data_IF_709446981663
#
_entry.id   IF_709446981663
#
_cell.length_a   1.000
_cell.length_b   1.000
_cell.length_c   1.000
_cell.angle_alpha   90.00
_cell.angle_beta   90.00
_cell.angle_gamma   90.00
#
_symmetry.space_group_name_H-M   'P 1'
#
loop_
_entity.id
_entity.type
_entity.pdbx_description
1 polymer ?
#
# COMPACT_ATOMS: atom_id res chain seq x y z
N UNK A 1 1.12 -0.94 18.54
CA UNK A 1 1.63 -0.24 17.27
C UNK A 1 2.98 -0.27 17.64
N UNK A 2 3.86 -0.45 17.01
CA UNK A 2 5.49 -0.82 16.77
C UNK A 2 5.86 0.69 16.72
N UNK A 3 6.15 1.17 17.80
CA UNK A 3 7.53 2.65 18.23
C UNK A 3 8.33 2.63 16.68
N UNK A 4 8.02 3.66 16.16
CA UNK A 4 8.65 4.64 14.49
C UNK A 4 7.81 3.28 13.40
N UNK A 5 7.12 3.13 13.59
CA UNK A 5 5.79 2.68 12.57
C UNK A 5 6.65 0.82 11.40
N UNK A 6 5.81 1.20 10.43
CA UNK A 6 6.11 -0.14 10.17
C UNK A 6 7.08 -0.85 9.94
N UNK A 7 8.47 0.11 9.33
CA UNK A 7 9.46 0.45 8.67
C UNK A 7 10.40 -0.22 9.57
N UNK A 8 10.59 0.29 10.65
CA UNK A 8 11.20 0.05 12.30
C UNK A 8 11.59 -1.43 12.11
N UNK A 9 9.73 -2.04 12.34
CA UNK A 9 9.72 -3.28 12.75
C UNK A 9 9.84 -4.20 11.82
N UNK A 10 9.56 -3.95 10.02
CA UNK A 10 10.50 -4.79 9.21
C UNK A 10 11.78 -5.01 9.33
N UNK A 11 12.58 -3.49 9.36
CA UNK A 11 13.86 -3.65 10.08
C UNK A 11 14.86 -4.56 10.54
N UNK A 12 13.81 -4.37 11.67
CA UNK A 12 14.42 -5.43 13.35
C UNK A 12 13.98 -7.10 12.48
N UNK A 13 13.24 -7.49 11.83
CA UNK A 13 12.66 -8.70 10.85
C UNK A 13 14.15 -8.98 10.18
N UNK A 14 14.34 -8.06 9.13
CA UNK A 14 15.64 -8.23 8.09
C UNK A 14 16.91 -8.62 9.39
N UNK A 15 17.32 -7.17 9.73
CA UNK A 15 18.60 -7.97 10.93
C UNK A 15 18.17 -8.58 11.31
N UNK A 16 17.58 -9.68 12.25
CA UNK A 16 17.54 -10.83 12.95
C UNK A 16 18.22 -11.75 11.56
N UNK A 17 17.32 -11.59 10.55
CA UNK A 17 17.57 -12.74 9.38
C UNK A 17 18.64 -12.74 8.97
N UNK A 18 19.34 -11.75 8.46
CA UNK A 18 20.71 -11.34 8.17
C UNK A 18 22.19 -12.23 9.39
N UNK A 19 21.61 -11.39 10.74
CA UNK A 19 22.51 -12.51 11.36
C UNK A 19 22.13 -14.10 12.13
N UNK A 20 21.04 -14.70 11.06
CA UNK A 20 20.71 -15.59 10.31
C UNK A 20 22.08 -16.78 9.30
N UNK A 21 22.53 -15.46 8.72
CA UNK A 21 22.53 -16.10 7.81
C UNK A 21 22.11 -15.83 6.48
N UNK A 22 20.93 -15.10 6.34
CA UNK A 22 20.36 -15.26 5.75
C UNK A 22 20.06 -13.92 4.28
N UNK A 23 19.90 -13.97 2.95
CA UNK A 23 20.63 -12.83 2.48
C UNK A 23 19.12 -12.17 1.67
N UNK A 24 19.07 -11.01 1.34
CA UNK A 24 18.59 -10.15 0.99
C UNK A 24 18.71 -9.45 -0.53
N UNK A 25 18.06 -9.74 -2.01
CA UNK A 25 18.17 -9.17 -3.05
C UNK A 25 17.19 -8.31 -3.23
N UNK A 26 17.39 -7.24 -3.08
CA UNK A 26 16.25 -5.89 -2.95
C UNK A 26 16.61 -5.40 -4.25
N UNK A 27 15.60 -4.97 -5.42
CA UNK A 27 14.99 -4.10 -6.83
C UNK A 27 15.66 -5.50 -7.55
N UNK A 28 15.04 -6.43 -7.24
CA UNK A 28 15.54 -8.14 -8.14
C UNK A 28 13.78 -8.47 -8.06
N UNK A 29 13.20 -7.83 -9.29
CA UNK A 29 11.83 -8.53 -9.91
C UNK A 29 11.84 -10.29 -9.96
N UNK A 30 11.43 -10.88 -9.06
CA UNK A 30 11.19 -12.24 -9.86
C UNK A 30 9.90 -12.85 -10.69
N UNK A 31 10.32 -13.30 -11.95
CA UNK A 31 9.41 -13.03 -13.17
C UNK A 31 8.75 -14.07 -13.43
N UNK A 32 9.59 -15.10 -13.32
CA UNK A 32 8.49 -16.72 -12.97
C UNK A 32 9.06 -17.67 -12.10
N UNK A 33 8.44 -18.70 -11.53
CA UNK A 33 8.83 -19.67 -10.48
C UNK A 33 9.26 -20.92 -11.96
N UNK A 34 10.02 -21.54 -11.51
CA UNK A 34 10.94 -22.79 -12.26
C UNK A 34 10.18 -24.18 -11.52
N UNK A 35 9.65 -24.85 -12.87
CA UNK A 35 8.90 -26.14 -12.47
C UNK A 35 9.68 -27.08 -13.31
N UNK A 36 9.82 -28.25 -12.52
CA UNK A 36 10.93 -29.73 -13.38
C UNK A 36 10.27 -30.68 -12.71
N UNK A 37 9.75 -31.31 -13.30
CA UNK A 37 8.93 -32.86 -13.48
C UNK A 37 7.73 -32.42 -11.92
N UNK A 38 6.84 -31.46 -12.18
CA UNK A 38 6.36 -31.24 -11.12
C UNK A 38 6.32 -30.37 -9.73
N UNK A 39 8.04 -29.82 -9.81
CA UNK A 39 8.43 -29.13 -8.36
C UNK A 39 8.95 -28.22 -9.14
N UNK A 40 8.55 -27.56 -7.87
CA UNK A 40 9.85 -26.11 -8.04
C UNK A 40 10.94 -26.41 -7.64
N UNK A 41 11.94 -25.51 -8.73
CA UNK A 41 13.10 -25.78 -8.70
C UNK A 41 14.16 -24.37 -8.46
N UNK A 42 13.50 -23.26 -8.51
CA UNK A 42 13.89 -22.03 -8.44
C UNK A 42 13.52 -20.80 -8.98
N UNK A 43 13.86 -19.56 -9.22
CA UNK A 43 13.53 -18.41 -9.52
C UNK A 43 14.23 -18.10 -10.99
N UNK A 44 13.36 -17.09 -12.20
CA UNK A 44 14.34 -16.53 -13.21
C UNK A 44 13.59 -14.92 -12.58
N UNK A 45 14.07 -14.55 -12.63
CA UNK A 45 14.63 -12.68 -12.60
C UNK A 45 13.90 -12.01 -13.73
N UNK A 46 13.24 -10.95 -13.79
CA UNK A 46 12.92 -10.35 -14.78
C UNK A 46 14.16 -9.86 -15.96
N UNK A 47 15.91 -9.72 -15.27
CA UNK A 47 16.99 -9.61 -16.16
C UNK A 47 17.47 -10.92 -16.90
N UNK A 48 16.83 -11.99 -16.27
CA UNK A 48 16.80 -13.21 -16.96
C UNK A 48 17.82 -14.00 -16.27
N UNK A 49 18.18 -13.72 -15.01
CA UNK A 49 19.25 -14.69 -13.83
C UNK A 49 17.86 -15.34 -13.10
N UNK A 50 19.03 -16.72 -12.97
CA UNK A 50 18.21 -17.46 -12.13
C UNK A 50 18.90 -17.95 -10.81
N UNK A 51 17.99 -18.20 -10.11
CA UNK A 51 18.72 -18.93 -8.79
C UNK A 51 17.89 -19.78 -8.55
N UNK A 52 18.66 -21.20 -8.62
CA UNK A 52 18.38 -22.68 -7.90
C UNK A 52 17.68 -22.71 -6.77
N UNK A 53 16.88 -23.11 -6.57
CA UNK A 53 16.86 -23.85 -5.11
C UNK A 53 15.99 -25.29 -4.63
N UNK A 54 15.90 -25.27 -3.43
CA UNK A 54 14.89 -26.47 -3.02
C UNK A 54 13.76 -26.63 -2.84
N UNK A 55 13.29 -25.13 -2.32
CA UNK A 55 11.97 -24.55 -1.94
C UNK A 55 11.57 -22.82 -2.62
N UNK A 56 10.65 -23.09 -2.76
CA UNK A 56 10.01 -21.54 -3.54
C UNK A 56 8.77 -21.31 -2.31
N UNK A 57 9.05 -19.96 -1.51
CA UNK A 57 8.06 -19.48 -0.76
C UNK A 57 7.80 -18.21 -1.29
N UNK A 58 6.36 -18.07 -1.78
CA UNK A 58 6.04 -17.13 -2.52
C UNK A 58 5.29 -16.36 -1.33
N UNK A 59 5.97 -15.29 -0.81
CA UNK A 59 5.08 -14.07 0.17
C UNK A 59 4.74 -12.65 -0.48
N UNK A 60 4.23 -12.96 -1.71
CA UNK A 60 3.44 -11.87 -2.75
C UNK A 60 2.00 -12.21 -2.93
N UNK A 61 1.44 -11.33 -3.45
CA UNK A 61 0.19 -11.28 -4.12
C UNK A 61 -0.28 -12.75 -4.89
N UNK A 62 -1.04 -13.50 -4.35
CA UNK A 62 -1.68 -15.18 -5.18
C UNK A 62 -1.62 -15.14 -6.02
N UNK A 63 -2.36 -14.25 -6.58
CA UNK A 63 -2.98 -13.64 -8.40
C UNK A 63 -1.61 -13.76 -9.17
N UNK A 64 -0.73 -12.89 -8.56
CA UNK A 64 0.65 -12.67 -9.54
C UNK A 64 1.43 -14.47 -8.81
N UNK A 65 1.32 -14.57 -8.21
CA UNK A 65 2.40 -15.97 -8.01
C UNK A 65 1.59 -16.78 -9.47
N UNK A 66 0.28 -17.02 -9.60
CA UNK A 66 -0.38 -18.14 -10.42
C UNK A 66 -0.48 -17.56 -11.54
N UNK A 67 -1.24 -16.49 -12.04
CA UNK A 67 -1.38 -16.27 -13.32
C UNK A 67 -0.23 -15.57 -14.10
N UNK A 68 1.09 -14.70 -13.09
CA UNK A 68 2.02 -14.92 -13.81
C UNK A 68 3.58 -15.30 -13.53
N UNK A 69 3.32 -15.76 -12.55
CA UNK A 69 4.86 -16.47 -12.05
C UNK A 69 4.58 -17.51 -12.76
N UNK A 70 3.44 -18.21 -12.78
CA UNK A 70 3.38 -20.45 -12.76
C UNK A 70 2.65 -20.37 -14.31
N UNK A 71 2.77 -18.93 -15.21
CA UNK A 71 1.73 -18.75 -16.22
C UNK A 71 -0.16 -19.48 -16.44
N UNK A 72 -0.89 -19.47 -15.05
CA UNK A 72 -2.06 -19.66 -14.95
C UNK A 72 -2.09 -21.62 -14.59
N UNK A 73 -1.00 -22.55 -14.11
CA UNK A 73 -0.82 -23.37 -14.07
C UNK A 73 -0.62 -24.01 -12.69
N UNK A 74 -1.54 -25.07 -12.46
CA UNK A 74 -1.28 -25.99 -10.96
C UNK A 74 -1.85 -24.80 -10.05
N UNK A 75 -3.24 -24.05 -10.93
CA UNK A 75 -4.17 -23.82 -10.33
C UNK A 75 -5.54 -24.71 -9.34
N UNK A 76 -5.63 -24.57 -7.93
CA UNK A 76 -6.76 -25.24 -6.76
C UNK A 76 -7.91 -24.63 -7.52
N UNK A 77 -9.04 -25.67 -7.60
CA UNK A 77 -10.13 -25.24 -8.40
C UNK A 77 -11.22 -24.10 -7.42
N UNK A 78 -10.83 -24.34 -5.83
CA UNK A 78 -11.14 -23.28 -5.19
C UNK A 78 -10.67 -22.06 -5.21
N UNK A 79 -9.75 -21.81 -5.38
CA UNK A 79 -8.60 -20.42 -5.58
C UNK A 79 -9.46 -20.19 -6.93
N UNK A 80 -9.61 -21.15 -7.92
CA UNK A 80 -10.02 -20.40 -9.43
C UNK A 80 -11.21 -19.72 -9.29
N UNK A 81 -12.45 -20.69 -8.78
CA UNK A 81 -13.10 -20.11 -8.03
C UNK A 81 -13.92 -18.71 -6.96
N UNK A 82 -12.90 -18.84 -6.46
CA UNK A 82 -12.56 -17.35 -5.63
C UNK A 82 -12.24 -16.05 -5.90
N UNK A 83 -11.10 -16.23 -7.20
CA UNK A 83 -10.48 -15.36 -8.13
C UNK A 83 -12.45 -14.94 -8.91
N UNK A 84 -13.07 -15.70 -9.86
CA UNK A 84 -14.20 -15.45 -10.51
C UNK A 84 -15.14 -15.10 -9.82
N UNK A 85 -15.29 -15.36 -8.49
CA UNK A 85 -17.25 -15.31 -8.00
C UNK A 85 -16.91 -14.67 -6.66
N UNK A 86 -15.49 -14.51 -5.71
CA UNK A 86 -15.43 -13.35 -4.86
C UNK A 86 -15.33 -12.19 -5.01
N UNK A 87 -15.81 -11.34 -4.06
CA UNK A 87 -15.86 -9.39 -4.20
C UNK A 87 -14.44 -9.22 -3.66
N UNK A 88 -13.67 -8.56 -4.34
CA UNK A 88 -12.45 -8.04 -3.83
C UNK A 88 -12.73 -6.71 -2.58
N UNK A 89 -11.64 -7.01 -1.66
CA UNK A 89 -11.73 -5.86 -0.98
C UNK A 89 -11.43 -4.81 -1.80
N UNK A 90 -12.45 -3.13 -1.40
CA UNK A 90 -11.61 -1.96 -2.74
C UNK A 90 -10.54 -1.26 -2.13
N UNK A 91 -9.97 -0.91 -2.82
CA UNK A 91 -8.30 -0.20 -3.12
C UNK A 91 -8.51 0.68 -1.90
N UNK A 92 -7.20 1.28 -1.52
CA UNK A 92 -7.11 2.72 -0.55
C UNK A 92 -6.31 3.69 -1.33
N UNK A 93 -7.21 5.25 -0.98
CA UNK A 93 -6.30 6.00 -0.87
C UNK A 93 -5.77 6.32 0.25
N UNK A 94 -4.52 7.19 0.65
CA UNK A 94 -3.80 7.61 1.19
C UNK A 94 -3.09 8.86 1.16
N UNK A 95 -3.54 9.88 2.38
CA UNK A 95 -2.96 11.13 2.05
C UNK A 95 -2.28 11.45 3.32
N UNK A 96 -1.11 11.85 3.20
CA UNK A 96 -0.28 11.84 4.26
C UNK A 96 -0.05 13.65 4.50
N UNK A 97 0.61 14.05 5.46
CA UNK A 97 0.44 15.26 5.70
C UNK A 97 2.05 15.70 6.53
N UNK A 98 3.05 16.33 6.25
CA UNK A 98 3.78 16.97 7.27
C UNK A 98 3.35 18.28 7.72
N UNK A 99 3.42 18.32 9.32
CA UNK A 99 3.06 20.03 9.21
C UNK A 99 3.54 20.10 10.59
N UNK A 100 4.14 21.62 9.98
CA UNK A 100 5.04 22.23 11.10
C UNK A 100 4.40 22.71 11.93
N UNK A 101 3.86 22.09 12.55
CA UNK A 101 3.38 22.26 14.11
C UNK A 101 2.85 21.06 14.77
N UNK A 102 3.57 20.96 16.23
CA UNK A 102 2.86 19.74 17.06
C UNK A 102 1.26 20.00 17.17
N UNK A 103 0.99 18.77 16.85
CA UNK A 103 -0.77 18.84 17.06
C UNK A 103 -0.92 17.51 18.01
N UNK A 104 -1.43 18.01 18.65
CA UNK A 104 -1.47 16.87 20.09
C UNK A 104 -2.90 16.47 19.66
N UNK A 105 -3.01 14.97 20.20
CA UNK A 105 -4.42 14.68 19.84
C UNK A 105 -4.33 13.43 20.75
N UNK A 106 -5.70 13.10 21.64
CA UNK A 106 -5.77 11.92 22.33
C UNK A 106 -6.43 10.67 21.44
N UNK A 107 -6.40 10.95 20.58
CA UNK A 107 -7.17 9.49 19.48
C UNK A 107 -5.74 9.47 18.74
N UNK A 108 -5.35 8.13 18.52
CA UNK A 108 -4.72 8.03 17.55
C UNK A 108 -4.91 8.07 15.96
N UNK A 109 -6.46 7.79 15.86
CA UNK A 109 -7.34 7.50 14.55
C UNK A 109 -8.78 7.75 15.02
N UNK A 110 -8.94 8.38 14.18
CA UNK A 110 -10.79 8.99 14.17
C UNK A 110 -11.51 8.67 13.17
N UNK A 111 -12.43 7.52 12.62
CA UNK A 111 -12.99 7.34 11.97
C UNK A 111 -14.76 7.93 11.53
N UNK A 112 -14.61 8.74 10.42
CA UNK A 112 -16.09 9.86 10.36
C UNK A 112 -16.66 8.77 9.29
N UNK A 113 -17.64 8.65 9.71
CA UNK A 113 -18.51 7.53 8.85
C UNK A 113 -19.92 8.69 8.11
N UNK A 114 -19.27 9.48 8.10
CA UNK A 114 -20.25 10.44 6.30
C UNK A 114 -20.04 10.46 5.19
N UNK A 115 -20.85 10.39 4.27
CA UNK A 115 -20.52 10.67 3.02
C UNK A 115 -19.38 12.25 2.60
N UNK A 116 -18.46 11.93 1.79
CA UNK A 116 -17.76 12.65 1.55
C UNK A 116 -17.23 12.06 -0.06
N UNK A 117 -17.21 13.28 -0.94
CA UNK A 117 -16.45 13.39 -2.09
C UNK A 117 -14.91 13.95 -2.23
N UNK A 118 -14.12 13.02 -2.51
CA UNK A 118 -12.68 13.43 -2.64
C UNK A 118 -12.16 12.83 -3.46
N UNK A 119 -11.74 13.94 -4.58
CA UNK A 119 -11.50 14.01 -6.16
C UNK A 119 -12.49 13.05 -6.88
N UNK A 120 -12.30 12.17 -7.32
CA UNK A 120 -12.85 11.52 -8.32
C UNK A 120 -14.15 10.16 -7.37
N UNK A 121 -13.97 10.40 -6.17
CA UNK A 121 -14.01 8.82 -5.33
C UNK A 121 -15.35 9.90 -4.29
N UNK A 122 -16.44 8.86 -4.31
CA UNK A 122 -17.32 8.93 -3.53
C UNK A 122 -17.42 7.72 -2.39
N UNK A 123 -17.69 8.47 -0.93
CA UNK A 123 -16.97 7.48 -0.03
C UNK A 123 -18.44 7.85 0.92
N UNK A 124 -18.54 6.15 1.94
CA UNK A 124 -19.17 6.64 2.96
C UNK A 124 -18.54 7.19 4.62
N UNK A 125 -17.32 6.95 4.02
CA UNK A 125 -16.35 7.20 5.58
C UNK A 125 -14.68 7.70 4.69
N UNK A 126 -14.05 7.99 6.07
CA UNK A 126 -13.00 8.37 5.93
C UNK A 126 -12.55 8.10 7.12
N UNK A 127 -11.19 8.37 7.30
CA UNK A 127 -10.17 8.08 8.39
C UNK A 127 -9.37 9.02 8.76
N UNK A 128 -8.81 9.70 9.85
CA UNK A 128 -7.69 10.78 10.21
C UNK A 128 -6.77 9.86 10.95
N UNK A 129 -5.71 9.94 11.00
CA UNK A 129 -4.87 9.35 11.82
C UNK A 129 -3.62 10.42 12.26
N UNK A 130 -4.04 10.91 13.39
CA UNK A 130 -2.36 11.68 14.24
C UNK A 130 -1.51 10.90 14.73
N UNK A 131 -0.38 11.21 14.15
CA UNK A 131 0.72 10.24 14.87
C UNK A 131 1.64 11.08 16.02
N UNK A 132 1.28 11.90 16.22
CA UNK A 132 1.59 12.95 17.57
C UNK A 132 2.71 12.15 18.72
N UNK A 133 1.31 11.13 19.09
CA UNK A 133 2.10 10.35 20.13
C UNK A 133 3.23 9.17 19.72
N UNK A 134 4.12 9.28 18.79
CA UNK A 134 4.88 9.02 18.53
C UNK A 134 5.95 9.74 17.67
N UNK A 135 6.85 10.06 18.35
CA UNK A 135 8.04 11.18 18.22
C UNK A 135 9.01 10.46 17.01
N UNK A 136 9.20 9.81 16.75
CA UNK A 136 9.26 8.97 15.59
C UNK A 136 8.89 9.22 14.58
N UNK A 137 8.08 9.53 14.37
CA UNK A 137 6.94 9.99 13.27
C UNK A 137 7.01 10.91 12.56
N UNK A 138 7.62 12.32 13.14
CA UNK A 138 7.75 13.38 12.75
C UNK A 138 8.90 13.73 13.30
N UNK A 139 9.65 15.17 12.56
CA UNK A 139 10.85 15.86 13.66
C UNK A 139 9.99 16.20 14.39
N UNK A 140 11.22 16.96 15.33
CA UNK A 140 10.62 17.84 17.42
C UNK A 140 9.99 18.83 16.83
N UNK A 141 8.76 19.13 16.84
CA UNK A 141 7.79 20.22 16.72
C UNK A 141 7.09 20.02 15.87
N UNK A 142 6.50 19.06 14.68
CA UNK A 142 5.99 18.64 13.43
C UNK A 142 4.91 17.63 14.02
N UNK A 143 4.32 17.83 13.30
CA UNK A 143 3.27 16.64 13.53
C UNK A 143 2.91 15.36 11.98
N UNK A 144 3.24 14.47 11.90
CA UNK A 144 2.57 13.71 10.70
C UNK A 144 0.69 13.38 11.13
N UNK A 145 0.25 13.63 10.12
CA UNK A 145 -1.01 13.33 9.90
C UNK A 145 -1.66 11.73 8.91
N UNK A 146 -2.32 11.53 8.80
CA UNK A 146 -2.73 10.62 7.58
C UNK A 146 -4.13 10.69 7.18
N UNK A 147 -5.11 11.22 6.02
CA UNK A 147 -6.13 10.38 5.90
C UNK A 147 -6.09 9.13 5.12
N UNK A 148 -6.95 8.63 4.91
CA UNK A 148 -7.35 7.51 4.06
C UNK A 148 -9.27 7.04 4.02
N UNK A 149 -9.03 6.23 2.99
CA UNK A 149 -10.75 6.53 2.52
C UNK A 149 -10.38 5.09 1.63
N UNK A 150 -11.72 4.04 1.61
CA UNK A 150 -12.09 3.33 -0.09
C UNK A 150 -12.01 4.25 -1.04
N UNK A 151 -11.28 3.76 -2.21
CA UNK A 151 -11.42 4.24 -2.97
C UNK A 151 -11.43 2.89 -4.79
N UNK A 152 -12.44 2.70 -5.24
CA UNK A 152 -12.73 1.63 -6.44
C UNK A 152 -11.94 1.32 -7.02
N UNK A 153 -10.89 0.56 -7.32
CA UNK A 153 -9.90 -0.07 -8.28
C UNK A 153 -10.26 0.77 -9.65
N UNK A 154 -11.51 0.49 -10.23
CA UNK A 154 -12.20 0.80 -11.44
C UNK A 154 -11.76 2.81 -11.69
N UNK A 155 -11.98 3.28 -10.74
CA UNK A 155 -11.69 4.98 -10.72
C UNK A 155 -10.59 5.03 -11.40
N UNK A 156 -9.13 3.80 -11.62
CA UNK A 156 -7.99 4.46 -11.53
C UNK A 156 -7.18 3.69 -13.00
N UNK A 157 -8.20 2.47 -12.81
CA UNK A 157 -7.23 1.35 -14.19
C UNK A 157 -7.62 1.97 -15.25
N UNK A 158 -7.90 3.12 -15.81
CA UNK A 158 -8.40 3.30 -17.15
C UNK A 158 -7.38 5.01 -17.35
N UNK A 159 -7.05 5.62 -15.79
CA UNK A 159 -6.10 7.21 -16.03
C UNK A 159 -4.95 6.71 -16.49
N UNK A 160 -4.68 7.84 -17.51
CA UNK A 160 -4.12 8.29 -18.37
C UNK A 160 -2.93 9.29 -17.04
N UNK A 161 -1.50 9.36 -17.44
CA UNK A 161 -0.55 10.03 -16.71
C UNK A 161 -1.26 11.25 -16.18
N UNK A 162 -1.38 12.16 -17.39
CA UNK A 162 -2.18 12.94 -17.12
C UNK A 162 -3.22 13.56 -16.73
N UNK A 163 -4.18 12.67 -16.30
CA UNK A 163 -5.62 12.40 -15.83
C UNK A 163 -5.36 12.14 -14.18
N UNK A 164 -4.04 11.16 -14.10
CA UNK A 164 -3.71 10.88 -12.97
C UNK A 164 -2.78 12.05 -12.43
N UNK A 165 -2.13 12.77 -12.55
CA UNK A 165 -1.50 13.75 -11.72
C UNK A 165 -2.54 15.11 -11.40
N UNK A 166 -3.60 15.04 -12.03
CA UNK A 166 -4.86 15.99 -12.26
C UNK A 166 -5.72 15.21 -11.12
N UNK A 167 -5.87 14.45 -10.74
CA UNK A 167 -6.52 13.44 -9.42
C UNK A 167 -6.13 13.64 -8.46
N UNK A 168 -4.80 13.37 -8.93
CA UNK A 168 -3.57 13.62 -7.27
C UNK A 168 -3.91 14.78 -7.16
N UNK A 169 -3.64 15.52 -7.50
CA UNK A 169 -4.37 17.19 -7.23
C UNK A 169 -5.41 17.54 -6.53
N UNK A 170 -6.20 17.24 -7.40
CA UNK A 170 -7.44 17.24 -6.85
C UNK A 170 -7.95 16.59 -5.37
N UNK A 171 -7.67 15.31 -5.30
CA UNK A 171 -7.49 14.49 -4.16
C UNK A 171 -6.25 15.43 -2.87
N UNK A 172 -5.37 15.60 -3.13
CA UNK A 172 -4.76 16.49 -2.14
C UNK A 172 -5.59 17.76 -1.90
N UNK A 173 -6.27 18.68 -2.57
CA UNK A 173 -6.88 19.94 -2.32
C UNK A 173 -8.17 19.76 -1.24
N UNK A 174 -9.09 18.54 -1.87
CA UNK A 174 -10.22 18.05 -1.16
C UNK A 174 -9.26 17.70 0.74
N UNK A 175 -8.15 16.68 0.62
CA UNK A 175 -7.98 15.94 1.53
C UNK A 175 -7.38 17.33 2.56
N UNK A 176 -6.98 18.78 2.11
CA UNK A 176 -6.68 19.72 2.73
C UNK A 176 -7.82 20.26 3.41
N UNK A 177 -9.19 20.10 2.67
CA UNK A 177 -9.93 21.39 3.21
C UNK A 177 -10.54 20.46 4.32
N UNK A 178 -10.70 18.81 3.99
CA UNK A 178 -11.22 18.07 5.26
C UNK A 178 -10.65 18.12 6.65
N UNK A 179 -9.02 18.05 6.44
CA UNK A 179 -8.27 18.26 7.49
C UNK A 179 -8.41 19.85 7.93
N UNK A 180 -8.72 20.73 7.05
CA UNK A 180 -8.63 22.21 8.04
C UNK A 180 -10.56 22.23 8.98
N UNK A 181 -11.18 21.42 8.09
CA UNK A 181 -12.49 21.37 9.12
C UNK A 181 -12.04 20.77 10.70
N UNK A 182 -11.21 19.60 10.36
CA UNK A 182 -11.13 18.86 11.62
C UNK A 182 -9.92 19.67 12.32
N UNK A 183 -9.03 20.33 11.92
CA UNK A 183 -8.07 21.00 12.85
C UNK A 183 -8.19 22.87 11.75
N UNK A 184 -8.81 23.58 12.30
CA UNK A 184 -9.25 24.67 11.48
C UNK A 184 -7.62 25.75 11.81
N UNK A 185 -7.06 26.03 10.90
CA UNK A 185 -6.34 26.92 10.74
C UNK A 185 -4.60 25.97 10.96
N UNK A 186 -4.74 24.52 10.24
CA UNK A 186 -4.14 23.58 10.19
C UNK A 186 -3.49 23.72 8.48
N UNK A 187 -4.31 24.57 7.62
CA UNK A 187 -3.51 24.43 5.90
C UNK A 187 -2.38 25.76 6.18
N UNK A 188 -2.22 26.34 7.11
CA UNK A 188 -0.95 27.44 7.08
C UNK A 188 0.37 26.47 7.48
N UNK A 189 0.74 25.46 7.91
CA UNK A 189 1.25 24.85 8.51
C UNK A 189 1.54 23.35 7.39
N UNK A 190 1.13 23.34 6.80
CA UNK A 190 0.92 22.23 6.30
C UNK A 190 2.46 22.40 4.77
N UNK A 191 3.65 21.84 5.21
CA UNK A 191 4.48 21.69 4.54
C UNK A 191 4.84 20.73 3.26
N UNK A 192 4.51 19.54 3.57
CA UNK A 192 4.14 18.46 2.48
C UNK A 192 2.95 17.65 2.25
N UNK A 193 2.17 17.67 1.27
CA UNK A 193 1.23 16.52 1.27
C UNK A 193 2.02 15.63 -0.28
N UNK A 194 2.03 14.02 0.58
CA UNK A 194 1.81 12.82 -0.59
C UNK A 194 0.24 12.62 -0.44
N UNK A 195 0.16 12.21 -1.89
CA UNK A 195 -0.88 11.32 -2.18
C UNK A 195 -0.79 9.33 -2.89
N UNK A 196 -0.97 8.45 -1.98
CA UNK A 196 -0.31 6.99 -2.42
C UNK A 196 -1.97 6.59 -2.74
N UNK A 197 -1.89 6.22 -4.05
CA UNK A 197 -3.63 5.72 -4.66
C UNK A 197 -2.80 4.36 -4.99
N UNK A 198 -4.42 3.18 -5.45
CA UNK A 198 -4.28 1.91 -5.95
C UNK A 198 -3.07 1.77 -6.71
N UNK A 199 -2.87 2.74 -7.82
CA UNK A 199 -1.54 2.31 -8.37
C UNK A 199 -0.50 2.37 -8.07
N UNK A 200 -0.05 3.12 -7.14
CA UNK A 200 0.72 3.53 -6.63
C UNK A 200 1.35 2.38 -5.60
N UNK A 201 -0.24 1.40 -5.15
CA UNK A 201 0.09 0.68 -3.79
C UNK A 201 0.62 -0.84 -5.14
N UNK A 202 -0.12 -1.10 -6.35
CA UNK A 202 0.29 -2.42 -7.63
C UNK A 202 1.27 -1.69 -8.10
N UNK A 203 2.14 -0.48 -8.25
CA UNK A 203 3.53 -0.34 -8.45
C UNK A 203 4.59 -1.04 -7.74
N UNK A 204 4.01 -1.06 -6.41
CA UNK A 204 5.20 -1.50 -5.40
C UNK A 204 4.58 -2.87 -4.44
N UNK A 205 3.82 -3.29 -4.73
CA UNK A 205 4.04 -4.45 -4.07
C UNK A 205 3.21 -5.31 -4.91
N UNK A 206 2.83 -4.99 -6.58
CA UNK A 206 2.18 -5.96 -6.81
C UNK A 206 0.98 -6.50 -7.01
N UNK A 207 0.50 -6.24 -5.88
CA UNK A 207 -1.32 -5.92 -5.32
C UNK A 207 -2.44 -6.64 -6.66
N UNK A 208 -3.07 -7.75 -6.66
CA UNK A 208 -3.86 -7.66 -7.48
C UNK A 208 -4.92 -6.83 -7.74
N UNK A 209 -4.79 -5.85 -8.59
CA UNK A 209 -6.40 -4.73 -8.66
C UNK A 209 -6.42 -3.84 -6.96
N UNK A 210 -5.08 -3.72 -6.96
CA UNK A 210 -5.32 -2.80 -5.56
C UNK A 210 -5.70 -3.24 -4.30
N UNK A 211 -6.63 -4.17 -4.57
CA UNK A 211 -6.88 -5.17 -3.13
C UNK A 211 -6.15 -5.84 -1.80
N UNK A 212 -6.29 -4.54 -0.74
CA UNK A 212 -5.37 -4.51 -0.10
C UNK A 212 -5.54 -5.79 0.90
N UNK A 213 -6.41 -6.13 1.16
CA UNK A 213 -6.77 -7.46 2.01
C UNK A 213 -6.83 -8.69 1.22
N UNK A 214 -7.01 -8.53 0.09
CA UNK A 214 -7.59 -9.70 -1.47
C UNK A 214 -8.72 -9.78 -2.06
N UNK A 215 -9.34 -11.23 -1.46
CA UNK A 215 -11.15 -11.38 -0.85
C UNK A 215 -11.37 -12.07 0.14
#
# INVERSE_FOLDING_TARGET
YPAGGSLNFVLRILNKYQKLGGTLSAGKRVKKILIEDGKAVGVELDDGTIHRSDYVIAACDLHMVIYHMLDGKYIPEDIKNAFENWPLFKSLVQVSFGIKKEIKEKQMMTNYLVPAKIGATETDSYSISNYSYDPAMAPEGKTTIVIRFESPYEIWEHLEDNLYEKEKERIKEDAIMLLEKTYPGIKDFIEVVDVATPLTDIKYTGVYRAAYEGF
#
